data_IF_452831509316
#
_entry.id   IF_452831509316
#
_cell.length_a   1.000
_cell.length_b   1.000
_cell.length_c   1.000
_cell.angle_alpha   90.00
_cell.angle_beta   90.00
_cell.angle_gamma   90.00
#
_symmetry.space_group_name_H-M   'P 1'
#
loop_
_entity.id
_entity.type
_entity.pdbx_description
1 polymer ?
#
# COMPACT_ATOMS: atom_id res chain seq x y z
N UNK A 1 2.72 3.69 12.60
CA UNK A 1 2.98 2.66 11.55
C UNK A 1 1.79 2.05 11.00
N UNK A 2 1.93 1.71 10.27
CA UNK A 2 0.32 1.24 9.51
C UNK A 2 0.93 -0.68 9.43
N UNK A 3 -0.37 -1.18 9.78
CA UNK A 3 0.02 -2.45 9.63
C UNK A 3 -1.49 -2.95 8.87
N UNK A 4 -1.21 -3.71 7.84
CA UNK A 4 -2.34 -4.24 6.90
C UNK A 4 -2.29 -5.32 7.00
N UNK A 5 -3.32 -6.10 6.60
CA UNK A 5 -3.36 -7.68 6.40
C UNK A 5 -3.59 -7.66 4.64
N UNK A 6 -2.53 -9.05 4.77
CA UNK A 6 -2.08 -9.42 2.83
C UNK A 6 -3.39 -9.32 1.90
N UNK A 7 -4.68 -9.48 2.49
CA UNK A 7 -6.03 -9.83 1.48
C UNK A 7 -6.46 -8.45 1.50
N UNK A 8 -5.78 -7.07 1.91
CA UNK A 8 -6.48 -5.75 1.85
C UNK A 8 -6.47 -5.80 0.14
N UNK A 9 -7.39 -4.68 -0.23
CA UNK A 9 -7.49 -4.15 -1.60
C UNK A 9 -6.25 -3.11 -1.19
N UNK A 10 -5.82 -3.29 -2.94
CA UNK A 10 -4.81 -1.82 -3.00
C UNK A 10 -5.25 -0.77 -3.00
N UNK A 11 -6.79 -0.60 -3.53
CA UNK A 11 -7.54 0.42 -3.53
C UNK A 11 -7.99 1.07 -2.27
N UNK A 12 -7.93 0.09 -1.09
CA UNK A 12 -7.88 1.03 0.01
C UNK A 12 -7.00 1.50 1.11
N UNK A 13 -6.10 0.97 0.11
CA UNK A 13 -4.03 1.57 0.58
C UNK A 13 -4.41 2.94 0.89
N UNK A 14 -4.30 3.57 -0.21
CA UNK A 14 -4.50 4.80 -0.46
C UNK A 14 -4.92 5.87 0.68
N UNK A 15 -5.93 5.21 1.02
CA UNK A 15 -6.94 6.52 1.60
C UNK A 15 -6.69 5.51 3.25
N UNK A 16 -5.42 4.95 3.43
CA UNK A 16 -5.30 4.84 4.38
C UNK A 16 -3.88 5.48 4.76
N UNK A 17 -3.27 5.11 4.15
CA UNK A 17 -1.96 6.12 3.55
C UNK A 17 -1.89 7.78 4.19
N UNK A 18 -2.73 7.75 3.01
CA UNK A 18 -3.38 9.50 3.67
C UNK A 18 -3.39 10.12 5.02
N UNK A 19 -4.83 8.95 5.50
CA UNK A 19 -5.10 9.23 7.10
C UNK A 19 -3.85 9.20 7.64
N UNK A 20 -3.34 8.14 7.52
CA UNK A 20 -2.39 7.87 8.53
C UNK A 20 -1.14 9.20 8.25
N UNK A 21 -0.83 9.70 7.85
CA UNK A 21 0.19 10.73 7.00
C UNK A 21 1.21 9.75 7.34
N UNK A 22 1.58 8.59 6.30
CA UNK A 22 2.73 7.85 6.06
C UNK A 22 2.69 7.02 5.08
N UNK A 23 3.55 6.86 4.40
CA UNK A 23 3.89 6.52 3.18
C UNK A 23 4.61 4.73 3.04
N UNK A 24 4.51 4.35 4.28
CA UNK A 24 4.91 2.56 4.28
C UNK A 24 4.23 1.92 5.18
N UNK A 25 3.06 0.60 4.79
CA UNK A 25 2.75 0.16 5.73
C UNK A 25 3.30 -1.39 5.67
N UNK A 26 3.05 -1.94 7.21
CA UNK A 26 4.11 -3.43 7.29
C UNK A 26 2.40 -4.60 6.90
N UNK A 27 2.76 -5.59 6.10
CA UNK A 27 1.85 -5.95 5.51
C UNK A 27 1.98 -7.61 6.83
N UNK A 28 1.35 -7.80 7.42
CA UNK A 28 0.67 -9.07 7.61
C UNK A 28 -0.09 -10.61 7.29
N UNK A 29 0.56 -11.30 7.65
CA UNK A 29 -0.60 -12.63 7.30
C UNK A 29 -1.64 -13.32 8.38
N UNK A 30 -2.43 -14.05 8.24
CA UNK A 30 -3.56 -14.00 9.20
C UNK A 30 -2.70 -15.02 10.68
N UNK A 31 -1.83 -15.30 10.30
CA UNK A 31 -1.02 -16.10 11.67
C UNK A 31 -0.03 -14.60 12.61
N UNK A 32 -0.57 -13.46 11.98
CA UNK A 32 0.36 -12.19 12.52
C UNK A 32 1.61 -12.85 12.75
N UNK A 33 2.13 -13.44 11.32
CA UNK A 33 3.58 -13.24 10.81
C UNK A 33 3.79 -12.27 10.12
N UNK A 34 4.82 -11.23 9.54
CA UNK A 34 5.43 -10.37 8.72
C UNK A 34 4.94 -11.20 7.05
N UNK A 35 4.28 -10.65 6.39
CA UNK A 35 4.35 -10.93 5.31
C UNK A 35 5.71 -10.10 3.96
N UNK A 36 5.43 -9.23 4.69
CA UNK A 36 6.29 -8.21 3.94
C UNK A 36 6.11 -6.45 4.42
N UNK A 37 6.20 -5.76 3.29
CA UNK A 37 6.14 -4.09 3.42
C UNK A 37 5.42 -3.67 2.15
N UNK A 38 4.59 -2.50 2.47
CA UNK A 38 3.80 -1.87 0.72
C UNK A 38 4.50 -0.39 0.74
N UNK A 39 4.30 0.30 -0.17
CA UNK A 39 4.53 1.83 0.16
C UNK A 39 3.18 2.36 -0.88
N UNK A 40 3.18 3.47 -0.39
CA UNK A 40 2.17 4.47 -0.98
C UNK A 40 2.67 4.71 -2.64
N UNK A 41 3.58 5.11 -3.34
CA UNK A 41 4.15 4.99 -4.50
C UNK A 41 3.92 3.39 -5.03
N UNK A 42 3.98 2.52 -4.77
CA UNK A 42 3.55 0.95 -5.30
C UNK A 42 2.40 1.24 -5.74
N UNK A 43 1.93 1.39 -4.37
CA UNK A 43 -0.13 1.35 -4.30
C UNK A 43 -0.18 2.32 -5.22
N UNK A 44 -0.26 3.83 -5.58
CA UNK A 44 -0.42 4.67 -6.98
C UNK A 44 -0.28 3.98 -8.31
N UNK A 45 1.12 3.27 -8.64
CA UNK A 45 1.39 3.11 -9.64
C UNK A 45 0.65 1.89 -10.56
N UNK A 46 0.07 0.29 -9.28
CA UNK A 46 -0.73 -0.20 -9.69
C UNK A 46 -2.05 0.14 -10.18
N UNK A 47 -2.67 1.33 -9.74
CA UNK A 47 -4.12 1.91 -9.77
C UNK A 47 -4.03 2.91 -11.06
N UNK A 48 -2.95 3.89 -11.07
CA UNK A 48 -3.22 4.50 -12.19
C UNK A 48 -2.16 4.12 -13.21
N UNK A 49 -1.41 3.38 -13.47
CA UNK A 49 -0.93 2.67 -14.35
C UNK A 49 0.34 3.39 -14.18
N UNK A 50 1.69 2.83 -15.13
CA UNK A 50 2.77 3.51 -15.35
C UNK A 50 2.06 5.12 -15.45
N UNK A 51 2.73 6.15 -14.82
CA UNK A 51 2.71 7.60 -15.94
C UNK A 51 3.26 7.77 -16.67
N UNK A 52 2.74 7.41 -17.91
CA UNK A 52 3.54 7.48 -19.36
C UNK A 52 3.94 9.50 -19.15
N UNK A 53 4.99 9.33 -18.96
CA UNK A 53 5.77 10.76 -18.53
C UNK A 53 5.43 11.46 -20.25
N UNK A 54 4.37 12.93 -20.42
CA UNK A 54 4.23 12.49 -21.76
C UNK A 54 5.30 13.48 -22.27
N UNK A 55 5.94 13.58 -22.87
CA UNK A 55 7.29 13.34 -23.82
C UNK A 55 6.78 15.43 -24.56
#
# INVERSE_FOLDING_TARGET
>A
MLVVLEDIKLDDLIPLFQKQKTHIAIVTDEFGGTAGSVTLKYALEQIVGEIVDET
#
